data_IF_547101851829
#
_entry.id   IF_547101851829
#
_cell.length_a   1.000
_cell.length_b   1.000
_cell.length_c   1.000
_cell.angle_alpha   90.00
_cell.angle_beta   90.00
_cell.angle_gamma   90.00
#
_symmetry.space_group_name_H-M   'P 1'
#
loop_
_entity.id
_entity.type
_entity.pdbx_description
1 polymer ?
#
# COMPACT_ATOMS: atom_id res chain seq x y z
N UNK A 1 7.48 25.60 -2.14
CA UNK A 1 6.81 24.39 -2.56
C UNK A 1 5.38 23.32 -1.94
N UNK A 2 4.57 22.88 -3.11
CA UNK A 2 3.15 22.70 -2.46
C UNK A 2 3.29 21.37 -2.87
N UNK A 3 2.58 20.56 -0.93
CA UNK A 3 2.69 18.71 -1.38
C UNK A 3 1.35 18.49 -1.18
N UNK A 4 0.67 17.49 -1.90
CA UNK A 4 -0.60 16.71 -1.80
C UNK A 4 -0.56 15.83 -0.43
N UNK A 5 -1.02 15.76 0.53
CA UNK A 5 -0.93 14.62 0.92
C UNK A 5 -2.42 14.03 0.45
N UNK A 6 -2.46 12.63 0.03
CA UNK A 6 -3.32 11.60 -0.51
C UNK A 6 -3.69 10.48 0.68
N UNK A 7 -4.75 10.54 1.35
CA UNK A 7 -5.32 9.37 1.94
C UNK A 7 -6.72 8.61 1.33
N UNK A 8 -6.75 7.13 1.73
CA UNK A 8 -7.76 6.61 1.31
C UNK A 8 -8.34 6.01 2.52
N UNK A 9 -10.07 6.26 2.85
CA UNK A 9 -10.37 5.96 4.16
C UNK A 9 -11.32 4.74 3.45
N UNK A 10 -11.98 3.64 4.03
CA UNK A 10 -12.70 2.55 4.07
C UNK A 10 -13.01 2.25 5.14
N UNK A 11 -14.20 2.36 5.57
CA UNK A 11 -15.10 2.14 7.29
C UNK A 11 -13.91 2.44 7.97
N UNK A 12 -13.15 3.51 8.14
CA UNK A 12 -12.07 3.88 9.10
C UNK A 12 -12.15 5.72 10.11
N UNK A 13 -13.48 6.21 9.66
CA UNK A 13 -13.20 7.11 10.48
C UNK A 13 -12.32 7.71 11.03
N UNK A 14 -12.48 6.76 12.56
CA UNK A 14 -11.49 7.31 13.41
C UNK A 14 -9.95 7.48 13.40
N UNK A 15 -9.34 6.20 12.91
CA UNK A 15 -8.19 6.47 11.90
C UNK A 15 -8.13 7.68 11.31
N UNK A 16 -8.28 8.01 10.43
CA UNK A 16 -8.46 8.87 9.57
C UNK A 16 -8.56 10.34 10.38
N UNK A 17 -9.58 10.55 11.10
CA UNK A 17 -9.34 11.58 11.79
C UNK A 17 -8.06 11.74 12.35
N UNK A 18 -7.85 10.74 13.40
CA UNK A 18 -6.46 10.95 14.16
C UNK A 18 -5.04 11.25 13.28
N UNK A 19 -5.11 10.68 12.11
CA UNK A 19 -4.32 11.17 11.24
C UNK A 19 -4.40 12.58 10.53
N UNK A 20 -5.61 12.79 10.20
CA UNK A 20 -5.86 14.18 10.03
C UNK A 20 -5.54 15.13 10.99
N UNK A 21 -5.55 14.60 12.49
CA UNK A 21 -5.42 15.89 13.78
C UNK A 21 -4.16 15.87 14.02
N UNK A 22 -3.09 14.34 13.70
CA UNK A 22 -1.71 14.91 13.00
C UNK A 22 -1.17 15.62 12.19
N UNK A 23 -1.63 15.24 11.20
CA UNK A 23 -1.66 16.32 10.02
C UNK A 23 -1.42 17.49 10.00
N UNK A 24 -2.76 18.27 10.68
CA UNK A 24 -3.15 19.33 11.36
C UNK A 24 -1.95 20.34 11.96
N UNK A 25 -0.64 19.15 12.66
CA UNK A 25 0.18 20.07 13.22
C UNK A 25 1.75 20.00 12.71
N UNK A 26 1.54 19.66 11.47
CA UNK A 26 3.10 19.91 10.37
C UNK A 26 3.03 20.78 10.28
N UNK A 27 4.47 21.47 10.13
CA UNK A 27 4.62 23.08 9.92
C UNK A 27 5.02 23.12 8.00
N UNK A 28 5.12 22.34 7.41
CA UNK A 28 5.14 22.42 6.15
C UNK A 28 4.19 22.46 5.29
N UNK A 29 3.97 23.38 4.19
CA UNK A 29 2.89 23.70 3.46
C UNK A 29 2.20 22.90 2.70
N UNK A 30 1.17 22.21 2.78
CA UNK A 30 0.30 21.08 2.11
C UNK A 30 -1.27 21.51 2.35
N UNK A 31 -1.51 20.18 1.33
CA UNK A 31 -3.29 20.36 1.55
C UNK A 31 -3.77 18.49 1.19
N UNK A 32 -4.56 18.25 1.61
CA UNK A 32 -4.78 17.16 2.30
C UNK A 32 -6.37 16.40 1.01
N UNK A 33 -6.08 15.53 0.41
CA UNK A 33 -7.12 15.22 -0.10
C UNK A 33 -7.60 13.71 0.34
N UNK A 34 -8.70 13.62 0.28
CA UNK A 34 -9.03 12.22 1.44
C UNK A 34 -10.12 11.32 0.38
N UNK A 35 -9.93 10.47 -0.32
CA UNK A 35 -10.59 9.31 -0.90
C UNK A 35 -11.53 8.46 0.20
N UNK A 36 -12.60 8.88 0.32
CA UNK A 36 -13.58 7.66 0.40
C UNK A 36 -13.93 6.54 -0.47
N UNK A 37 -13.88 5.59 0.00
CA UNK A 37 -13.67 4.53 -0.94
C UNK A 37 -14.79 3.71 -0.53
N UNK A 38 -16.30 4.43 -0.82
CA UNK A 38 -17.63 4.15 -0.75
C UNK A 38 -17.55 3.40 0.80
N UNK A 39 -17.20 3.84 1.94
CA UNK A 39 -17.90 3.30 3.04
C UNK A 39 -19.09 3.08 3.18
N UNK A 40 -19.63 2.11 3.61
CA UNK A 40 -21.07 1.93 4.33
C UNK A 40 -21.47 1.90 5.71
N UNK A 41 -20.28 2.94 6.25
CA UNK A 41 -20.85 3.26 8.10
C UNK A 41 -20.57 4.82 7.80
N UNK A 42 -20.47 5.44 9.24
CA UNK A 42 -20.72 7.02 9.18
C UNK A 42 -19.29 7.47 8.49
N UNK A 43 -18.46 7.13 8.25
CA UNK A 43 -16.76 7.24 8.47
C UNK A 43 -17.32 8.68 6.78
N UNK A 44 -17.79 9.04 5.76
CA UNK A 44 -18.01 10.58 5.39
C UNK A 44 -18.62 11.23 5.96
N UNK A 45 -19.58 11.13 6.79
CA UNK A 45 -20.13 12.65 7.59
C UNK A 45 -19.28 12.64 8.51
N UNK A 46 -18.42 11.68 9.47
CA UNK A 46 -17.68 12.02 10.61
C UNK A 46 -16.96 12.87 9.98
N UNK A 47 -15.99 12.23 8.92
CA UNK A 47 -14.41 12.94 8.28
C UNK A 47 -15.01 14.34 7.98
N UNK A 48 -16.30 14.73 7.41
CA UNK A 48 -16.86 16.01 6.68
C UNK A 48 -17.07 16.58 7.85
N UNK A 49 -17.63 16.32 9.20
CA UNK A 49 -17.94 17.37 10.03
C UNK A 49 -16.29 17.30 11.06
N UNK A 50 -15.34 16.73 11.12
CA UNK A 50 -14.27 17.40 11.41
C UNK A 50 -13.32 18.02 10.78
N UNK A 51 -13.73 17.98 8.95
CA UNK A 51 -13.03 19.44 8.18
C UNK A 51 -13.89 20.14 8.31
N UNK A 52 -14.99 20.49 8.83
CA UNK A 52 -15.74 21.42 8.79
C UNK A 52 -15.64 22.57 9.95
N UNK A 53 -15.09 21.58 11.01
CA UNK A 53 -15.16 22.07 12.84
C UNK A 53 -12.99 22.94 12.87
N UNK A 54 -12.34 21.75 12.10
CA UNK A 54 -11.12 21.89 11.83
C UNK A 54 -10.34 22.53 10.48
N UNK A 55 -11.06 22.37 9.97
CA UNK A 55 -10.20 22.70 8.41
C UNK A 55 -10.25 23.80 8.09
N UNK A 56 -10.78 24.77 8.67
CA UNK A 56 -10.35 26.25 8.44
C UNK A 56 -9.78 27.21 8.79
N UNK A 57 -8.66 26.82 9.78
CA UNK A 57 -8.21 27.79 10.48
C UNK A 57 -6.40 27.49 10.80
N UNK A 58 -6.05 26.58 9.72
CA UNK A 58 -4.96 26.29 9.94
C UNK A 58 -4.27 26.99 8.74
N UNK A 59 -2.77 27.93 8.90
CA UNK A 59 -2.07 28.68 8.22
C UNK A 59 -1.08 27.95 7.35
N UNK A 60 -0.63 26.73 7.46
CA UNK A 60 0.06 25.98 6.86
C UNK A 60 -0.55 24.90 6.39
N UNK A 61 -1.84 24.42 6.37
CA UNK A 61 -2.77 23.45 6.01
C UNK A 61 -3.33 24.33 4.70
N UNK A 62 -3.03 24.29 3.43
CA UNK A 62 -3.85 25.02 2.31
C UNK A 62 -5.89 24.39 2.56
N UNK A 63 -6.15 23.41 2.80
CA UNK A 63 -7.32 22.56 2.57
C UNK A 63 -7.43 21.30 2.49
N UNK A 64 -8.46 21.04 3.01
CA UNK A 64 -8.93 19.33 3.09
C UNK A 64 -10.26 19.19 1.53
N UNK A 65 -9.86 18.48 0.83
CA UNK A 65 -11.08 17.88 0.07
C UNK A 65 -11.25 16.36 0.85
N UNK A 66 -12.55 16.03 0.46
CA UNK A 66 -13.17 14.71 0.84
C UNK A 66 -13.65 14.28 -0.25
N UNK A 67 -13.28 13.20 -1.02
CA UNK A 67 -13.98 12.75 -2.36
C UNK A 67 -14.51 11.53 -1.77
N UNK A 68 -16.11 11.27 -1.90
CA UNK A 68 -16.77 10.28 -1.82
C UNK A 68 -16.80 9.65 -3.14
N UNK A 69 -16.10 8.54 -3.20
CA UNK A 69 -16.38 7.54 -4.72
C UNK A 69 -17.29 6.44 -4.35
N UNK A 70 -17.78 6.50 -5.69
CA UNK A 70 -19.11 5.65 -6.08
C UNK A 70 -18.79 4.00 -5.89
N UNK A 71 -17.89 3.69 -5.64
CA UNK A 71 -17.69 2.43 -5.25
C UNK A 71 -16.20 2.36 -5.01
N UNK A 72 -15.96 1.06 -4.11
CA UNK A 72 -14.67 0.69 -3.04
C UNK A 72 -13.94 0.02 -4.76
N UNK A 73 -12.72 0.86 -5.02
CA UNK A 73 -12.27 0.44 -5.79
C UNK A 73 -10.82 0.23 -5.80
N UNK A 74 -10.58 -0.54 -4.47
CA UNK A 74 -9.39 -0.98 -3.92
C UNK A 74 -8.15 0.19 -3.50
N UNK A 75 -6.66 -0.21 -2.64
CA UNK A 75 -6.43 0.81 -2.92
C UNK A 75 -5.45 1.46 -3.73
N UNK A 76 -4.97 0.87 -5.06
CA UNK A 76 -4.24 1.88 -6.22
C UNK A 76 -5.01 2.62 -6.50
N UNK A 77 -6.53 2.12 -7.33
CA UNK A 77 -7.44 3.26 -8.07
C UNK A 77 -8.02 3.68 -7.12
N UNK A 78 -8.00 3.57 -5.66
CA UNK A 78 -8.95 5.14 -4.91
C UNK A 78 -7.32 6.16 -4.29
N UNK A 79 -6.46 5.69 -4.23
CA UNK A 79 -5.07 6.47 -5.04
C UNK A 79 -4.70 7.52 -5.65
N UNK A 80 -5.00 6.78 -7.40
CA UNK A 80 -5.14 7.36 -8.08
C UNK A 80 -6.21 8.27 -8.71
N UNK A 81 -7.37 8.18 -8.06
CA UNK A 81 -8.37 9.03 -8.08
C UNK A 81 -8.32 10.20 -7.37
N UNK A 82 -7.58 9.68 -6.63
CA UNK A 82 -7.30 11.15 -4.99
C UNK A 82 -5.72 12.00 -5.59
N UNK A 83 -4.63 11.44 -6.36
CA UNK A 83 -3.77 12.17 -7.13
C UNK A 83 -4.41 12.93 -8.03
N UNK A 84 -5.89 12.34 -8.91
CA UNK A 84 -5.72 13.07 -10.29
C UNK A 84 -6.71 14.40 -10.03
N UNK A 85 -7.53 14.51 -8.61
CA UNK A 85 -8.17 15.38 -7.60
C UNK A 85 -7.16 16.37 -7.41
N UNK A 86 -5.94 16.08 -7.03
CA UNK A 86 -4.91 16.34 -6.00
C UNK A 86 -4.46 17.70 -7.23
N UNK A 87 -4.06 16.95 -8.69
CA UNK A 87 -3.28 17.93 -9.32
C UNK A 87 -4.54 19.12 -10.07
N UNK A 88 -5.47 19.15 -9.79
CA UNK A 88 -5.97 20.27 -10.42
C UNK A 88 -4.96 21.52 -9.41
N UNK A 89 -4.84 21.07 -8.35
CA UNK A 89 -4.04 22.36 -7.82
C UNK A 89 -2.20 22.27 -7.87
N UNK A 90 -2.18 21.61 -8.76
CA UNK A 90 -0.72 21.91 -9.55
C UNK A 90 0.31 21.17 -7.90
N UNK A 91 0.40 20.45 -7.66
CA UNK A 91 1.13 20.46 -6.60
C UNK A 91 2.73 19.67 -7.52
N UNK A 92 3.93 20.32 -6.40
CA UNK A 92 4.95 20.15 -6.71
C UNK A 92 5.67 18.21 -6.36
N UNK A 93 4.94 17.93 -5.39
CA UNK A 93 5.24 16.64 -4.73
C UNK A 93 3.76 16.04 -4.03
N UNK A 94 3.55 14.71 -4.29
CA UNK A 94 2.49 14.52 -3.65
C UNK A 94 2.78 13.00 -2.75
N UNK A 95 2.43 13.08 -1.61
CA UNK A 95 2.60 12.32 -0.38
C UNK A 95 1.53 10.92 -0.27
N UNK A 96 1.52 9.83 -0.44
CA UNK A 96 0.52 8.50 -0.51
C UNK A 96 0.96 8.32 1.15
N UNK A 97 -0.10 8.14 1.80
CA UNK A 97 -0.06 8.36 3.44
C UNK A 97 -1.20 7.08 4.19
N UNK A 98 -0.98 6.19 3.97
CA UNK A 98 -2.57 5.53 4.93
C UNK A 98 -2.86 6.02 5.88
N UNK A 99 -4.31 5.92 5.99
CA UNK A 99 -5.69 7.02 6.85
C UNK A 99 -4.98 5.92 8.59
N UNK A 100 -4.57 4.99 9.00
CA UNK A 100 -4.28 4.79 9.99
C UNK A 100 -2.68 4.79 10.32
N UNK A 101 -2.17 6.44 9.75
CA UNK A 101 -1.01 6.42 10.54
C UNK A 101 -0.72 7.77 11.44
N UNK A 102 -0.07 8.28 12.00
CA UNK A 102 0.30 9.38 12.59
C UNK A 102 1.74 10.11 12.45
N UNK A 103 1.84 11.03 12.42
CA UNK A 103 3.30 12.02 11.81
C UNK A 103 3.67 12.56 12.86
N UNK A 104 5.15 12.82 12.88
CA UNK A 104 5.99 13.97 13.29
C UNK A 104 5.46 14.92 12.91
N UNK A 105 5.55 16.44 13.85
CA UNK A 105 5.25 17.63 13.14
C UNK A 105 6.22 18.16 11.93
N UNK A 106 7.18 17.61 11.68
CA UNK A 106 8.33 17.93 11.04
C UNK A 106 8.64 16.72 10.18
N UNK A 107 8.08 15.64 10.08
CA UNK A 107 8.35 14.64 8.76
C UNK A 107 8.23 15.08 7.09
N UNK A 108 7.24 15.97 6.61
CA UNK A 108 7.35 16.56 5.50
C UNK A 108 8.10 17.46 5.59
N UNK A 109 8.78 18.09 6.20
CA UNK A 109 9.26 19.37 5.88
C UNK A 109 11.27 18.80 5.80
N UNK A 110 11.60 17.37 6.03
CA UNK A 110 12.61 16.84 6.06
C UNK A 110 12.23 16.12 4.91
N UNK A 111 11.46 15.24 4.34
CA UNK A 111 11.41 15.14 3.14
C UNK A 111 11.25 16.03 1.92
N UNK A 112 11.11 16.86 2.13
CA UNK A 112 10.50 18.21 1.09
C UNK A 112 12.41 18.71 1.03
N UNK A 113 12.88 18.97 2.39
CA UNK A 113 14.18 19.56 2.03
C UNK A 113 15.01 18.76 1.27
N UNK A 114 14.73 17.30 1.70
CA UNK A 114 15.74 16.41 1.17
C UNK A 114 15.97 16.77 -0.46
N UNK A 115 14.37 16.60 -1.02
CA UNK A 115 14.28 16.80 -2.46
C UNK A 115 14.60 17.65 -3.05
N UNK A 116 14.25 18.99 -2.63
CA UNK A 116 14.85 20.08 -2.86
C UNK A 116 16.29 20.01 -3.27
N UNK A 117 17.14 19.49 -2.53
CA UNK A 117 18.46 19.76 -2.40
C UNK A 117 19.39 18.20 -3.41
N UNK A 118 18.18 17.14 -3.82
CA UNK A 118 18.70 16.20 -4.61
C UNK A 118 17.72 16.01 -5.43
N UNK A 119 17.77 16.95 -6.70
CA UNK A 119 16.34 16.68 -7.52
C UNK A 119 16.13 15.36 -8.41
N UNK A 120 17.35 15.19 -8.30
CA UNK A 120 17.55 13.18 -9.30
C UNK A 120 17.10 12.20 -8.39
N UNK A 121 16.85 12.67 -7.12
CA UNK A 121 15.82 11.73 -6.42
C UNK A 121 14.44 12.32 -6.70
N UNK A 122 13.20 11.04 -7.13
CA UNK A 122 12.17 11.21 -7.08
C UNK A 122 11.66 11.04 -6.04
N UNK A 123 11.62 9.99 -5.67
CA UNK A 123 10.31 8.68 -4.53
C UNK A 123 11.55 8.88 -3.34
N UNK A 124 10.75 9.17 -2.33
CA UNK A 124 11.34 9.41 -1.16
C UNK A 124 10.42 7.87 0.11
N UNK A 125 11.07 7.54 1.39
CA UNK A 125 10.60 7.26 1.90
C UNK A 125 10.61 7.38 3.43
N UNK A 126 9.25 8.04 4.47
CA UNK A 126 10.07 8.08 5.56
C UNK A 126 10.37 6.96 6.58
N UNK A 127 11.09 6.79 7.73
CA UNK A 127 11.39 5.49 8.73
C UNK A 127 9.82 5.82 9.08
N UNK A 128 8.94 4.58 9.14
CA UNK A 128 8.07 4.33 9.62
C UNK A 128 8.49 3.08 10.69
N UNK A 129 7.91 3.47 11.74
CA UNK A 129 7.82 3.10 13.33
C UNK A 129 6.11 2.51 13.36
N UNK A 130 6.41 1.49 14.47
CA UNK A 130 5.07 0.76 15.06
C UNK A 130 4.49 1.91 16.07
N UNK A 131 3.27 2.34 15.73
CA UNK A 131 2.80 3.40 16.91
C UNK A 131 2.64 2.78 18.14
N UNK A 132 1.57 1.53 17.88
CA UNK A 132 2.38 0.98 19.68
C UNK A 132 3.70 0.79 19.84
N UNK A 133 5.00 1.16 19.68
CA UNK A 133 5.83 0.77 19.82
C UNK A 133 6.55 1.77 18.82
N UNK A 134 6.57 3.57 19.48
CA UNK A 134 7.28 4.10 18.50
C UNK A 134 8.93 4.55 18.31
N UNK A 135 9.52 3.59 19.57
CA UNK A 135 10.93 3.78 19.29
C UNK A 135 11.01 2.28 17.88
N UNK A 136 9.96 1.40 17.82
CA UNK A 136 10.34 0.30 16.74
C UNK A 136 10.29 0.29 15.47
N UNK A 137 10.96 -0.30 14.28
CA UNK A 137 10.74 -0.06 12.69
C UNK A 137 9.88 -1.08 12.46
N UNK A 138 8.68 -0.21 12.09
CA UNK A 138 7.95 -1.60 11.14
C UNK A 138 8.86 -1.41 9.72
N UNK A 139 9.53 -0.23 9.31
CA UNK A 139 9.72 -0.06 7.91
C UNK A 139 10.58 0.86 7.43
N UNK A 140 11.71 1.01 7.03
CA UNK A 140 12.87 2.19 6.73
C UNK A 140 13.22 2.02 5.38
N UNK A 141 12.14 1.30 4.36
CA UNK A 141 12.77 1.03 2.95
C UNK A 141 13.10 -0.45 2.86
N UNK A 142 13.37 -1.15 1.74
CA UNK A 142 13.53 -2.16 1.79
C UNK A 142 14.74 -2.36 0.10
N UNK A 143 14.88 -3.86 -0.32
CA UNK A 143 15.83 -4.36 -1.23
C UNK A 143 14.95 -5.24 -1.84
N UNK A 144 15.06 -5.06 -3.31
CA UNK A 144 14.29 -5.77 -4.19
C UNK A 144 15.31 -6.93 -4.79
N UNK A 145 14.71 -8.23 -4.60
CA UNK A 145 15.94 -9.81 -4.17
C UNK A 145 15.13 -10.22 -5.62
N UNK A 146 15.52 -11.35 -5.99
CA UNK A 146 15.31 -12.03 -6.95
C UNK A 146 13.33 -12.57 -6.77
N UNK A 147 12.84 -12.33 -7.30
CA UNK A 147 11.48 -12.81 -7.15
C UNK A 147 10.60 -12.26 -6.10
N UNK A 148 11.53 -11.22 -4.89
CA UNK A 148 10.82 -10.86 -3.79
C UNK A 148 11.50 -9.31 -2.74
N UNK A 149 11.65 -9.28 -1.98
CA UNK A 149 11.85 -8.19 -0.95
C UNK A 149 12.14 -8.66 0.24
N UNK A 150 13.17 -7.67 0.60
CA UNK A 150 13.85 -7.41 2.10
C UNK A 150 13.72 -6.01 2.38
N UNK A 151 12.36 -6.21 3.83
CA UNK A 151 12.51 -4.93 4.60
C UNK A 151 13.79 -4.56 5.09
N UNK A 152 14.45 -3.20 5.14
CA UNK A 152 15.80 -3.00 6.06
C UNK A 152 15.45 -3.02 7.26
N UNK A 153 16.40 -2.41 8.13
CA UNK A 153 15.93 -2.36 9.79
C UNK A 153 14.42 -3.06 10.48
N UNK A 154 13.47 -3.60 9.46
CA UNK A 154 12.52 -3.88 10.61
C UNK A 154 12.48 -4.90 11.80
N UNK A 155 11.70 -4.67 12.71
CA UNK A 155 12.36 -4.79 14.05
C UNK A 155 12.61 -4.34 14.72
N UNK A 156 13.90 -3.71 14.31
CA UNK A 156 15.10 -2.85 15.23
C UNK A 156 14.37 -1.74 15.71
N UNK A 157 15.56 -1.22 16.73
CA UNK A 157 15.02 0.10 17.44
C UNK A 157 15.56 1.24 16.22
N UNK A 158 14.49 2.63 16.33
CA UNK A 158 15.05 3.42 15.12
C UNK A 158 16.23 4.02 15.21
N UNK A 159 16.94 4.06 16.65
CA UNK A 159 18.37 4.44 16.73
C UNK A 159 19.49 3.83 15.88
N UNK A 160 19.17 2.07 15.50
CA UNK A 160 19.81 1.28 14.34
C UNK A 160 19.57 2.12 13.37
N UNK A 161 19.02 3.05 12.88
CA UNK A 161 18.42 3.14 11.83
C UNK A 161 19.52 4.13 10.87
N UNK A 162 20.06 5.07 12.15
CA UNK A 162 20.72 6.36 12.01
C UNK A 162 20.07 7.58 11.03
N UNK A 163 20.75 8.88 10.96
CA UNK A 163 20.03 9.61 10.32
C UNK A 163 20.44 10.05 9.01
N UNK A 164 21.36 8.69 8.32
CA UNK A 164 22.32 9.36 7.22
C UNK A 164 20.68 8.87 6.14
N UNK A 165 20.40 9.76 4.87
CA UNK A 165 19.59 9.47 4.17
C UNK A 165 20.17 7.75 3.23
N UNK A 166 19.47 6.77 2.93
CA UNK A 166 20.46 5.66 1.91
C UNK A 166 19.72 5.16 0.98
N UNK A 167 19.84 4.69 -0.09
CA UNK A 167 19.17 3.94 -1.21
C UNK A 167 18.79 2.87 -0.89
N UNK A 168 17.06 2.73 -1.13
CA UNK A 168 16.63 1.62 -1.73
C UNK A 168 15.83 1.58 -2.93
N UNK A 169 15.38 0.04 -2.88
CA UNK A 169 14.71 -0.61 -4.48
C UNK A 169 13.38 -0.80 -4.18
N UNK A 170 12.90 -0.77 -2.73
CA UNK A 170 11.39 -1.16 -2.08
C UNK A 170 11.01 -0.02 -1.30
N UNK A 171 9.57 0.25 -1.83
CA UNK A 171 9.49 1.23 -0.85
C UNK A 171 7.84 0.80 -0.65
N UNK A 172 7.45 1.11 0.92
CA UNK A 172 6.09 0.72 1.48
C UNK A 172 4.85 1.71 0.94
N UNK A 173 3.80 1.41 0.10
CA UNK A 173 2.57 2.38 -0.45
C UNK A 173 1.73 3.51 1.16
N UNK A 174 2.25 2.26 2.42
CA UNK A 174 2.39 2.96 3.76
C UNK A 174 2.31 4.68 3.95
N UNK A 175 4.05 5.05 3.32
CA UNK A 175 4.10 6.37 3.15
C UNK A 175 4.71 6.39 1.90
N UNK A 176 4.59 6.93 0.95
CA UNK A 176 5.64 6.64 -0.04
C UNK A 176 5.40 8.25 -0.77
N UNK A 177 6.40 9.26 -0.89
CA UNK A 177 6.73 10.32 -0.77
C UNK A 177 7.63 10.57 -2.68
N UNK A 178 6.88 11.43 -3.34
CA UNK A 178 7.22 11.22 -5.04
C UNK A 178 6.99 12.68 -5.69
N UNK A 179 7.84 13.17 -6.59
CA UNK A 179 7.71 14.16 -7.23
C UNK A 179 6.56 13.65 -8.38
N UNK A 180 5.97 14.70 -8.85
CA UNK A 180 4.55 14.84 -9.54
C UNK A 180 4.77 14.09 -11.25
N UNK A 181 6.23 14.81 -11.66
CA UNK A 181 6.94 14.32 -12.79
C UNK A 181 6.93 12.74 -13.06
N UNK A 182 6.53 11.92 -11.91
CA UNK A 182 6.44 10.27 -12.10
C UNK A 182 5.02 9.99 -12.80
N UNK A 183 3.87 10.60 -12.65
CA UNK A 183 2.85 10.20 -12.96
C UNK A 183 2.40 10.10 -14.37
N UNK A 184 1.75 9.59 -15.15
CA UNK A 184 1.60 9.20 -16.22
C UNK A 184 0.33 10.65 -16.84
N UNK A 185 -0.12 10.34 -18.21
CA UNK A 185 -0.82 11.44 -18.30
C UNK A 185 -2.29 11.55 -17.76
N UNK A 186 -2.96 10.34 -17.41
CA UNK A 186 -3.53 10.19 -16.50
C UNK A 186 -3.91 10.55 -15.24
N UNK A 187 -2.45 11.37 -14.65
CA UNK A 187 -2.08 11.41 -13.38
C UNK A 187 -1.89 10.19 -12.38
N UNK A 188 -1.59 9.05 -12.95
CA UNK A 188 -1.38 7.79 -12.13
C UNK A 188 -0.88 7.42 -11.72
N UNK A 189 0.04 6.85 -10.69
CA UNK A 189 1.15 6.73 -10.04
C UNK A 189 1.26 5.24 -9.82
N UNK A 190 -0.22 4.53 -9.63
CA UNK A 190 -0.05 2.86 -9.11
C UNK A 190 -0.81 1.94 -10.31
N UNK A 191 -0.47 0.93 -9.76
CA UNK A 191 -1.11 -0.21 -11.10
C UNK A 191 -2.65 -0.46 -11.27
N UNK A 192 -3.64 0.18 -11.92
CA UNK A 192 -4.89 -0.08 -11.33
C UNK A 192 -5.30 -1.72 -11.45
N UNK A 193 -4.82 -2.42 -11.99
CA UNK A 193 -5.21 -3.82 -11.94
C UNK A 193 -5.39 -4.95 -10.61
N UNK A 194 -4.18 -4.08 -9.56
CA UNK A 194 -4.44 -4.31 -8.41
C UNK A 194 -5.41 -3.84 -7.28
N UNK A 195 -5.96 -4.74 -7.33
CA UNK A 195 -7.52 -4.03 -6.01
C UNK A 195 -6.77 -3.85 -4.39
N UNK A 196 -5.80 -5.12 -4.11
CA UNK A 196 -5.67 -5.45 -3.08
C UNK A 196 -4.22 -5.77 -2.90
N UNK A 197 -3.13 -5.38 -2.26
CA UNK A 197 -1.87 -5.88 -2.13
C UNK A 197 -0.57 -6.14 -3.28
N UNK A 198 0.75 -5.96 -3.17
CA UNK A 198 1.62 -5.68 -4.07
C UNK A 198 1.57 -4.87 -5.08
N UNK A 199 1.03 -3.36 -4.79
CA UNK A 199 0.83 -2.80 -5.69
C UNK A 199 1.96 -1.61 -5.45
N UNK A 200 2.80 -1.69 -4.16
CA UNK A 200 3.66 -0.78 -4.05
C UNK A 200 5.34 -1.83 -4.07
N UNK A 201 5.10 -3.07 -4.63
CA UNK A 201 5.93 -4.09 -5.04
C UNK A 201 6.36 -4.12 -6.69
N UNK A 202 5.17 -3.96 -7.32
CA UNK A 202 4.51 -3.48 -8.91
C UNK A 202 5.55 -2.13 -9.58
N UNK A 203 5.08 -1.09 -8.13
CA UNK A 203 5.57 0.41 -8.61
C UNK A 203 7.06 0.04 -8.25
N UNK A 204 7.65 -0.55 -7.44
CA UNK A 204 9.33 -0.62 -7.01
C UNK A 204 10.10 -1.18 -8.08
N UNK A 205 9.42 -2.46 -8.66
CA UNK A 205 10.36 -2.87 -9.77
C UNK A 205 9.86 -1.87 -11.51
N UNK A 206 9.07 -1.32 -11.46
CA UNK A 206 8.70 -0.34 -12.81
C UNK A 206 9.85 0.43 -12.03
N UNK A 207 9.83 1.65 -10.87
CA UNK A 207 11.04 2.69 -10.80
C UNK A 207 12.31 1.79 -10.83
N UNK A 208 12.86 0.84 -10.60
CA UNK A 208 13.77 0.39 -10.95
C UNK A 208 14.36 -0.10 -12.09
N UNK A 209 13.60 -0.31 -12.96
CA UNK A 209 13.13 -0.46 -14.31
C UNK A 209 13.47 0.40 -15.50
N UNK A 210 13.10 2.14 -14.49
CA UNK A 210 12.39 2.97 -15.35
C UNK A 210 14.14 3.54 -14.66
N UNK A 211 15.00 3.20 -14.16
CA UNK A 211 15.88 3.52 -13.65
C UNK A 211 15.73 5.08 -12.76
N UNK A 212 14.45 4.65 -11.65
CA UNK A 212 14.12 5.72 -10.63
C UNK A 212 15.08 5.50 -9.97
N UNK A 213 15.42 6.83 -9.41
CA UNK A 213 16.44 6.85 -7.57
C UNK A 213 15.14 6.90 -6.35
N UNK A 214 15.50 6.01 -5.59
CA UNK A 214 14.49 6.17 -4.69
C UNK A 214 15.30 6.07 -3.37
N UNK A 215 14.98 7.05 -2.27
CA UNK A 215 15.60 6.99 -1.23
C UNK A 215 14.74 6.59 0.39
N UNK A 216 15.44 6.77 1.18
CA UNK A 216 14.90 6.22 3.13
C UNK A 216 15.49 7.51 3.71
N UNK A 217 14.56 8.68 4.11
CA UNK A 217 15.23 9.76 4.69
C UNK A 217 14.83 9.41 6.32
N UNK A 218 15.22 8.63 6.85
CA UNK A 218 15.24 7.93 8.28
C UNK A 218 14.75 9.20 9.35
N UNK A 219 15.25 10.78 9.39
CA UNK A 219 14.70 11.84 10.51
C UNK A 219 13.39 11.74 9.75
N UNK A 220 12.63 12.09 8.61
CA UNK A 220 11.41 11.63 8.40
C UNK A 220 10.79 10.66 9.38
N UNK A 221 9.71 10.87 10.37
CA UNK A 221 9.25 9.92 10.92
C UNK A 221 7.14 9.82 10.85
N UNK A 222 7.41 8.35 11.00
CA UNK A 222 5.51 7.66 10.68
C UNK A 222 5.58 7.42 11.89
N UNK A 223 4.35 7.03 12.12
CA UNK A 223 3.78 6.36 12.88
C UNK A 223 2.44 5.17 12.31
N UNK A 224 2.66 4.13 11.98
CA UNK A 224 1.10 2.85 11.65
C UNK A 224 0.73 2.34 12.87
N UNK A 225 -0.28 2.50 12.60
CA UNK A 225 -1.31 1.34 13.80
C UNK A 225 -1.29 0.11 13.68
N UNK A 226 -0.41 -0.65 12.67
CA UNK A 226 0.06 -1.64 11.75
C UNK A 226 -1.46 -2.64 12.03
N UNK A 227 -2.74 -2.90 10.96
CA UNK A 227 -3.55 -4.21 11.01
C UNK A 227 -4.93 -3.73 11.99
N UNK A 228 -5.06 -2.30 12.43
CA UNK A 228 -6.25 -1.53 12.54
C UNK A 228 -7.23 -2.15 11.84
N UNK A 229 -6.81 -2.55 11.23
CA UNK A 229 -8.10 -3.19 9.34
C UNK A 229 -7.90 -4.67 9.41
N UNK A 230 -6.98 -5.47 9.97
CA UNK A 230 -6.60 -6.62 9.74
C UNK A 230 -6.75 -7.08 11.29
N UNK A 231 -7.82 -7.21 11.40
CA UNK A 231 -8.12 -8.28 13.29
C UNK A 231 -7.71 -10.00 12.63
N UNK A 232 -6.81 -10.55 13.60
CA UNK A 232 -5.99 -12.04 13.17
C UNK A 232 -7.28 -12.92 13.06
N UNK A 233 -7.91 -13.26 12.04
CA UNK A 233 -8.47 -14.25 12.05
C UNK A 233 -8.12 -15.65 11.55
N UNK A 234 -8.17 -16.72 12.37
CA UNK A 234 -7.40 -17.91 11.45
C UNK A 234 -8.61 -18.79 11.08
N UNK A 235 -9.26 -17.83 9.99
CA UNK A 235 -10.12 -18.08 9.08
C UNK A 235 -10.26 -18.10 8.25
N UNK A 236 -11.12 -18.60 6.74
CA UNK A 236 -10.73 -18.43 5.74
C UNK A 236 -10.12 -17.26 5.02
N UNK A 237 -10.61 -15.90 5.40
CA UNK A 237 -9.57 -15.03 5.32
C UNK A 237 -8.33 -15.27 4.86
N UNK A 238 -7.42 -15.86 5.86
CA UNK A 238 -6.25 -16.39 5.17
C UNK A 238 -5.47 -16.69 4.12
N UNK A 239 -6.67 -17.89 3.56
CA UNK A 239 -6.44 -18.75 2.64
C UNK A 239 -6.28 -17.41 1.13
N UNK A 240 -7.34 -16.39 1.55
CA UNK A 240 -7.73 -14.98 0.41
C UNK A 240 -6.90 -14.72 0.14
N UNK A 241 -6.13 -14.53 1.35
CA UNK A 241 -4.96 -13.51 1.28
C UNK A 241 -3.79 -13.73 0.99
N UNK A 242 -3.56 -14.77 1.44
CA UNK A 242 -2.32 -15.81 0.80
C UNK A 242 -2.36 -16.05 -0.93
N UNK A 243 -3.55 -16.34 -1.11
CA UNK A 243 -3.46 -16.70 -2.39
C UNK A 243 -3.49 -15.19 -3.49
N UNK A 244 -3.95 -14.03 -2.98
CA UNK A 244 -4.08 -12.68 -3.72
C UNK A 244 -2.17 -12.19 -3.48
N UNK A 245 -1.59 -12.11 -2.39
CA UNK A 245 -0.18 -12.21 -2.40
C UNK A 245 0.30 -12.71 -3.36
N UNK A 246 0.54 -14.12 -3.60
CA UNK A 246 1.40 -14.84 -4.46
C UNK A 246 0.97 -14.45 -5.72
N UNK A 247 -0.41 -14.59 -6.33
CA UNK A 247 -0.76 -14.27 -7.22
C UNK A 247 -0.18 -12.86 -7.72
N UNK A 248 -0.50 -11.57 -7.39
CA UNK A 248 0.13 -10.20 -7.85
C UNK A 248 1.81 -10.45 -7.77
N UNK A 249 2.29 -11.15 -6.82
CA UNK A 249 3.65 -11.54 -6.83
C UNK A 249 4.09 -12.13 -8.13
N UNK A 250 3.42 -13.07 -8.21
CA UNK A 250 3.81 -13.85 -9.76
C UNK A 250 3.37 -12.92 -11.02
N UNK A 251 2.75 -12.42 -10.89
CA UNK A 251 1.88 -10.97 -12.17
C UNK A 251 2.97 -10.51 -12.55
N UNK A 252 3.51 -9.53 -10.99
CA UNK A 252 4.48 -8.97 -11.37
C UNK A 252 5.92 -9.65 -11.64
N UNK A 253 6.12 -10.63 -11.22
CA UNK A 253 6.93 -11.45 -11.58
C UNK A 253 7.33 -11.78 -13.34
N UNK A 254 5.63 -11.69 -13.73
CA UNK A 254 5.37 -12.10 -15.16
C UNK A 254 5.56 -10.93 -16.11
N UNK A 255 5.70 -9.37 -15.66
CA UNK A 255 5.61 -8.37 -16.23
C UNK A 255 6.87 -7.61 -15.91
N UNK A 256 7.61 -8.04 -15.27
CA UNK A 256 9.11 -7.12 -15.02
C UNK A 256 10.35 -8.45 -15.01
N UNK A 257 10.14 -9.31 -15.30
CA UNK A 257 11.07 -10.95 -14.99
C UNK A 257 11.81 -10.93 -16.79
N UNK A 258 12.36 -11.63 -16.99
CA UNK A 258 12.67 -12.08 -18.52
C UNK A 258 11.75 -13.68 -18.02
N UNK A 259 11.27 -13.97 -19.36
CA UNK A 259 10.72 -15.69 -19.03
C UNK A 259 11.36 -16.89 -18.28
N UNK A 260 12.61 -16.95 -18.73
CA UNK A 260 13.37 -17.88 -17.81
C UNK A 260 13.05 -17.58 -16.20
N UNK A 261 13.62 -16.28 -15.93
CA UNK A 261 13.68 -15.83 -14.47
C UNK A 261 12.25 -16.08 -13.87
N UNK A 262 11.09 -15.37 -14.72
CA UNK A 262 9.93 -15.69 -14.26
C UNK A 262 9.39 -17.37 -14.10
N UNK A 263 9.90 -18.14 -15.06
CA UNK A 263 9.70 -19.51 -14.74
C UNK A 263 10.49 -20.12 -13.47
N UNK A 264 11.99 -19.69 -13.13
CA UNK A 264 12.19 -19.72 -12.07
C UNK A 264 11.55 -19.73 -10.69
N UNK A 265 11.23 -17.98 -10.86
CA UNK A 265 10.32 -17.39 -9.93
C UNK A 265 9.42 -18.48 -9.26
N UNK A 266 8.59 -18.81 -10.15
CA UNK A 266 7.32 -19.49 -9.66
C UNK A 266 7.15 -20.87 -9.54
N UNK A 267 8.37 -21.78 -10.23
CA UNK A 267 9.04 -22.86 -9.34
C UNK A 267 9.52 -23.03 -7.83
N UNK A 268 10.44 -21.32 -7.89
CA UNK A 268 10.87 -21.49 -6.26
C UNK A 268 9.53 -21.35 -5.47
N UNK A 269 8.75 -20.46 -5.88
CA UNK A 269 7.24 -20.28 -4.74
C UNK A 269 6.26 -21.18 -4.89
N UNK A 270 6.20 -22.31 -5.77
CA UNK A 270 5.62 -23.71 -5.70
C UNK A 270 5.29 -24.11 -4.09
N UNK A 271 6.60 -24.51 -3.56
CA UNK A 271 6.69 -25.35 -2.24
C UNK A 271 6.12 -24.06 -1.18
N UNK A 272 6.40 -23.07 -0.55
CA UNK A 272 5.99 -21.77 -0.19
C UNK A 272 3.74 -21.92 -0.53
N UNK A 273 3.70 -21.39 -1.26
CA UNK A 273 2.21 -21.66 -1.94
C UNK A 273 1.40 -22.68 -1.18
N UNK A 274 2.12 -23.66 -1.59
CA UNK A 274 1.51 -25.22 -1.04
C UNK A 274 1.55 -25.53 0.50
N UNK A 275 2.46 -25.16 0.85
CA UNK A 275 3.13 -25.17 2.45
C UNK A 275 1.77 -23.96 3.21
N UNK A 276 1.59 -22.85 2.75
CA UNK A 276 0.49 -21.60 3.38
C UNK A 276 -1.26 -22.66 2.72
N UNK A 277 -1.72 -22.65 1.89
CA UNK A 277 -2.29 -23.52 1.01
C UNK A 277 -3.04 -24.44 2.00
N UNK A 278 -1.96 -25.34 2.08
CA UNK A 278 -2.38 -26.43 2.99
C UNK A 278 -2.39 -25.94 4.40
N UNK A 279 -1.68 -25.29 5.33
CA UNK A 279 -2.06 -24.64 6.62
C UNK A 279 -3.48 -24.06 6.54
N UNK A 280 -4.02 -23.47 5.73
CA UNK A 280 -5.30 -22.77 5.62
C UNK A 280 -6.76 -23.22 5.24
N UNK A 281 -6.34 -24.53 4.30
CA UNK A 281 -7.23 -25.36 3.98
C UNK A 281 -7.37 -26.71 4.55
N UNK A 282 -6.30 -27.04 5.59
CA UNK A 282 -6.47 -28.43 6.21
C UNK A 282 -6.16 -29.78 5.27
N UNK A 283 -5.84 -30.04 4.05
CA UNK A 283 -5.80 -30.51 3.07
C UNK A 283 -5.18 -30.57 1.95
N UNK A 284 -4.08 -31.67 2.22
CA UNK A 284 -2.99 -31.90 0.89
C UNK A 284 -4.03 -31.34 -0.82
N UNK A 285 -4.83 -32.40 -0.99
CA UNK A 285 -5.85 -32.21 -1.99
C UNK A 285 -6.53 -30.78 -2.57
N UNK A 286 -6.77 -30.02 -1.65
CA UNK A 286 -7.55 -28.35 -1.85
C UNK A 286 -6.11 -28.05 -1.95
N UNK A 287 -4.87 -27.90 -1.33
CA UNK A 287 -3.86 -27.33 -1.43
C UNK A 287 -3.31 -27.12 -2.83
N UNK A 288 -3.60 -28.32 -3.45
CA UNK A 288 -3.12 -28.83 -4.44
C UNK A 288 -3.66 -28.36 -5.56
N UNK A 289 -5.10 -27.92 -5.66
CA UNK A 289 -5.84 -28.08 -6.61
C UNK A 289 -5.85 -26.21 -6.84
N UNK A 290 -5.90 -25.53 -5.36
CA UNK A 290 -5.15 -24.21 -5.09
C UNK A 290 -4.44 -23.68 -5.94
N UNK A 291 -3.47 -24.60 -5.57
CA UNK A 291 -2.08 -24.54 -6.76
C UNK A 291 -2.08 -24.13 -8.01
N UNK A 292 -2.96 -25.36 -8.38
CA UNK A 292 -3.03 -25.66 -9.93
C UNK A 292 -3.27 -24.12 -10.45
N UNK A 293 -4.94 -23.79 -9.28
CA UNK A 293 -5.43 -22.64 -10.07
C UNK A 293 -4.45 -21.19 -10.09
N UNK A 294 -3.88 -21.41 -8.99
CA UNK A 294 -2.98 -20.02 -8.74
C UNK A 294 -2.27 -20.52 -9.94
N UNK A 295 -1.56 -21.33 -10.48
CA UNK A 295 -0.31 -21.23 -11.57
C UNK A 295 -1.10 -21.10 -12.78
N UNK A 296 -2.58 -21.16 -13.14
CA UNK A 296 -3.48 -20.99 -14.17
C UNK A 296 -3.43 -19.43 -13.90
N UNK A 297 -4.20 -19.04 -12.89
CA UNK A 297 -4.94 -17.65 -13.12
C UNK A 297 -3.56 -16.73 -13.65
N UNK A 298 -2.36 -16.71 -12.74
CA UNK A 298 -1.60 -15.89 -12.82
C UNK A 298 -0.84 -15.60 -14.65
N UNK A 299 -1.74 -16.67 -15.48
CA UNK A 299 -1.67 -16.85 -16.79
C UNK A 299 -1.66 -15.59 -17.91
N UNK A 300 -3.29 -15.48 -17.17
CA UNK A 300 -4.68 -14.75 -17.87
C UNK A 300 -5.15 -13.63 -17.13
N UNK A 301 -4.99 -13.75 -15.86
CA UNK A 301 -5.31 -12.66 -15.15
C UNK A 301 -4.15 -11.48 -14.68
N UNK A 302 -4.48 -10.10 -14.69
CA UNK A 302 -3.43 -8.97 -14.56
C UNK A 302 -3.58 -8.60 -13.32
N UNK A 303 -4.97 -8.98 -12.10
CA UNK A 303 -4.97 -8.64 -11.17
C UNK A 303 -6.56 -9.26 -10.65
N UNK A 304 -7.19 -8.41 -9.36
CA UNK A 304 -8.30 -8.73 -8.79
C UNK A 304 -9.14 -7.89 -8.98
N UNK A 305 -10.44 -7.62 -9.32
CA UNK A 305 -11.58 -7.00 -9.29
C UNK A 305 -12.18 -6.84 -7.71
N UNK A 306 -13.05 -5.94 -7.49
CA UNK A 306 -13.69 -5.95 -6.28
C UNK A 306 -14.68 -7.08 -6.14
N UNK A 307 -15.06 -7.92 -7.13
CA UNK A 307 -15.83 -9.18 -6.79
C UNK A 307 -14.81 -10.15 -6.49
N UNK A 308 -13.74 -10.32 -7.26
CA UNK A 308 -12.71 -11.38 -7.12
C UNK A 308 -12.46 -11.30 -5.63
N UNK A 309 -12.14 -9.53 -5.00
CA UNK A 309 -11.56 -9.55 -3.75
C UNK A 309 -12.97 -10.21 -2.73
N UNK A 310 -13.78 -10.03 -3.04
CA UNK A 310 -15.35 -10.07 -1.97
C UNK A 310 -15.30 -11.83 -2.04
N UNK A 311 -15.63 -12.39 -3.04
CA UNK A 311 -15.62 -13.72 -3.01
C UNK A 311 -13.85 -14.11 -2.31
N UNK A 312 -13.03 -13.71 -2.16
CA UNK A 312 -11.87 -14.46 -1.54
C UNK A 312 -11.84 -14.52 -0.54
N UNK A 313 -12.08 -13.18 0.21
CA UNK A 313 -12.13 -12.61 1.48
C UNK A 313 -13.01 -12.91 2.53
N UNK A 314 -14.34 -12.99 1.65
CA UNK A 314 -15.78 -12.96 2.50
C UNK A 314 -16.94 -14.10 2.36
N UNK A 315 -16.71 -14.65 1.01
CA UNK A 315 -17.68 -15.59 0.51
C UNK A 315 -17.17 -16.86 0.30
N UNK A 316 -16.09 -17.50 0.62
CA UNK A 316 -15.46 -18.32 0.31
C UNK A 316 -15.85 -19.01 -0.98
N UNK A 317 -16.88 -18.40 -1.89
CA UNK A 317 -17.07 -18.76 -3.10
C UNK A 317 -15.88 -18.92 -4.47
N UNK A 318 -15.16 -18.11 -3.99
CA UNK A 318 -14.02 -18.15 -5.49
C UNK A 318 -13.17 -19.74 -5.26
N UNK A 319 -13.34 -20.20 -4.29
CA UNK A 319 -12.74 -22.06 -3.98
C UNK A 319 -13.77 -22.72 -4.27
N UNK A 320 -14.75 -22.80 -4.69
CA UNK A 320 -15.76 -23.86 -4.80
C UNK A 320 -15.60 -25.02 -5.58
N UNK A 321 -14.78 -25.68 -4.46
CA UNK A 321 -14.25 -26.87 -5.34
C UNK A 321 -15.52 -27.96 -5.36
N UNK A 322 -15.72 -28.39 -6.62
CA UNK A 322 -17.03 -29.38 -6.60
C UNK A 322 -16.38 -30.36 -5.40
N UNK A 323 -17.60 -30.02 -4.04
CA UNK A 323 -17.45 -31.18 -3.07
C UNK A 323 -18.20 -32.66 -3.33
N UNK A 324 -18.97 -32.68 -4.89
CA UNK A 324 -19.86 -33.67 -5.15
C UNK A 324 -18.99 -35.51 -5.19
N UNK A 325 -17.68 -35.81 -5.00
CA UNK A 325 -17.07 -36.76 -4.30
C UNK A 325 -16.21 -36.73 -3.19
N UNK A 326 -17.34 -36.57 -1.72
CA UNK A 326 -16.82 -37.01 -0.79
C UNK A 326 -17.34 -38.60 -0.91
N UNK A 327 -16.68 -39.46 -1.34
CA UNK A 327 -17.26 -40.61 -0.68
C UNK A 327 -16.41 -41.16 0.47
N UNK A 328 -17.52 -41.05 1.56
CA UNK A 328 -17.54 -41.61 2.91
C UNK A 328 -17.16 -43.15 2.87
N UNK A 329 -15.39 -43.12 3.18
CA UNK A 329 -14.82 -44.27 3.55
C UNK A 329 -14.21 -44.18 5.32
#
# INVERSE_FOLDING_TARGET
MMTAIILVNWNGADDTIACLESLSRITEPHFVVIADNSSSDDSVSRIQAWIDEFGQDNPVVKGYQLLSLDANYGFAVGNNKAIAAAMLRNPDYCMLLNNDTEVEPDFLSKLVAFAENNKEVKVLSPCICYHSQRDKVWFSGGQLTFGSRKNLYAEKNIGAVGNTPFTISFISGCALFFHTSLLNEQAELLYNDFFFGEEDYEFSLRMKKEGVKMMCVPQSVVYHKVGASQKRTNDTRGLGRVYMYYHNRLVCARLYYSSLSFLLIRLLSCPLCFKYFKQYSGSHRIAWQILKRLLKDVKTHTGFSHADFSALMFDNTYFSFNTSKVDVL
#
